data_IF_744268062561
#
_entry.id   IF_744268062561
#
_cell.length_a   1.000
_cell.length_b   1.000
_cell.length_c   1.000
_cell.angle_alpha   90.00
_cell.angle_beta   90.00
_cell.angle_gamma   90.00
#
_symmetry.space_group_name_H-M   'P 1'
#
loop_
_entity.id
_entity.type
_entity.pdbx_description
1 polymer ?
#
# COMPACT_ATOMS: atom_id res chain seq x y z
N UNK A 1 -6.40 -27.27 -12.84
CA UNK A 1 -6.30 -26.82 -11.51
C UNK A 1 -5.44 -26.85 -10.07
N UNK A 2 -4.85 -28.30 -9.99
CA UNK A 2 -3.64 -28.82 -9.04
C UNK A 2 -2.06 -28.42 -9.88
N UNK A 3 -2.21 -28.70 -11.26
CA UNK A 3 -1.19 -28.39 -12.36
C UNK A 3 -0.33 -26.82 -12.20
N UNK A 4 -1.89 -26.09 -12.28
CA UNK A 4 -1.13 -24.45 -12.22
C UNK A 4 -0.54 -24.00 -10.72
N UNK A 5 -1.23 -24.69 -9.98
CA UNK A 5 -0.99 -24.26 -8.21
C UNK A 5 0.47 -24.76 -7.90
N UNK A 6 1.02 -25.89 -8.52
CA UNK A 6 1.98 -26.48 -8.53
C UNK A 6 3.70 -25.95 -9.34
N UNK A 7 2.66 -25.38 -10.18
CA UNK A 7 3.95 -24.03 -11.37
C UNK A 7 3.73 -23.68 -10.53
N UNK A 8 2.74 -22.54 -9.87
CA UNK A 8 3.41 -21.02 -9.78
C UNK A 8 4.10 -21.37 -7.91
N UNK A 9 3.99 -22.56 -7.21
CA UNK A 9 5.03 -22.74 -5.84
C UNK A 9 6.24 -23.21 -6.28
N UNK A 10 6.59 -23.79 -7.58
CA UNK A 10 7.96 -23.93 -8.36
C UNK A 10 8.86 -22.84 -8.55
N UNK A 11 7.59 -21.75 -9.50
CA UNK A 11 7.87 -20.50 -9.67
C UNK A 11 8.71 -19.44 -8.54
N UNK A 12 7.72 -19.84 -7.62
CA UNK A 12 8.01 -18.41 -6.19
C UNK A 12 9.36 -19.47 -5.30
N UNK A 13 9.53 -20.53 -5.74
CA UNK A 13 10.36 -21.46 -4.94
C UNK A 13 11.81 -20.62 -5.40
N UNK A 14 11.92 -20.42 -7.24
CA UNK A 14 13.11 -20.32 -8.16
C UNK A 14 13.54 -19.13 -7.47
N UNK A 15 12.22 -18.20 -7.80
CA UNK A 15 12.45 -16.72 -7.76
C UNK A 15 13.17 -16.37 -6.01
N UNK A 16 12.56 -17.12 -5.20
CA UNK A 16 13.23 -17.01 -3.56
C UNK A 16 14.47 -17.20 -3.96
N UNK A 17 15.15 -18.27 -4.55
CA UNK A 17 16.40 -18.72 -4.90
C UNK A 17 17.56 -17.72 -5.14
N UNK A 18 17.09 -17.15 -6.49
CA UNK A 18 17.58 -15.95 -7.11
C UNK A 18 17.09 -14.79 -6.39
N UNK A 19 16.79 -14.54 -5.42
CA UNK A 19 16.18 -13.03 -4.44
C UNK A 19 17.82 -12.83 -3.89
N UNK A 20 18.60 -12.61 -3.76
CA UNK A 20 19.89 -12.40 -3.37
C UNK A 20 20.70 -12.34 -4.24
N UNK A 21 20.45 -12.90 -5.10
CA UNK A 21 21.52 -12.29 -6.65
C UNK A 21 20.72 -11.05 -7.17
N UNK A 22 19.45 -11.47 -7.42
CA UNK A 22 18.92 -10.06 -7.55
C UNK A 22 18.89 -8.38 -7.14
N UNK A 23 18.49 -9.11 -5.53
CA UNK A 23 19.25 -7.86 -4.51
C UNK A 23 21.00 -7.28 -4.73
N UNK A 24 21.48 -8.18 -4.95
CA UNK A 24 22.86 -7.87 -4.63
C UNK A 24 23.05 -6.97 -6.56
N UNK A 25 22.32 -6.95 -7.66
CA UNK A 25 22.33 -6.49 -8.61
C UNK A 25 21.81 -5.09 -8.51
N UNK A 26 20.69 -5.02 -8.18
CA UNK A 26 19.82 -3.80 -8.25
C UNK A 26 20.63 -2.96 -6.87
N UNK A 27 21.51 -3.27 -5.98
CA UNK A 27 22.17 -2.27 -4.90
C UNK A 27 23.53 -2.00 -5.98
N UNK A 28 24.24 -3.11 -6.80
CA UNK A 28 25.61 -2.31 -7.64
C UNK A 28 25.31 -1.47 -8.92
N UNK A 29 23.63 -1.09 -9.10
CA UNK A 29 23.59 -0.28 -10.19
C UNK A 29 23.55 1.57 -9.45
N UNK A 30 24.30 1.46 -8.17
CA UNK A 30 24.14 2.79 -7.42
C UNK A 30 23.29 3.69 -7.64
N UNK A 31 22.16 3.07 -8.01
CA UNK A 31 20.87 4.12 -8.40
C UNK A 31 20.04 4.50 -6.60
N UNK A 32 19.87 5.47 -6.16
CA UNK A 32 19.78 5.97 -4.94
C UNK A 32 18.09 5.49 -4.73
N UNK A 33 17.21 5.75 -5.80
CA UNK A 33 15.74 5.18 -5.51
C UNK A 33 15.80 3.42 -5.02
N UNK A 34 16.34 3.13 -6.18
CA UNK A 34 16.57 1.24 -5.92
C UNK A 34 17.15 0.78 -4.53
N UNK A 35 18.01 1.79 -4.52
CA UNK A 35 18.56 1.57 -3.16
C UNK A 35 17.50 1.65 -1.96
N UNK A 36 16.64 2.83 -1.93
CA UNK A 36 16.24 3.16 -0.46
C UNK A 36 14.51 1.79 -1.04
N UNK A 37 14.39 1.67 -2.21
CA UNK A 37 13.25 0.24 -2.33
C UNK A 37 13.62 -1.26 -1.84
N UNK A 38 14.87 -1.51 -2.26
CA UNK A 38 15.37 -2.64 -1.84
C UNK A 38 15.74 -2.40 -0.18
N UNK A 39 16.50 -1.25 0.53
CA UNK A 39 16.35 -1.17 1.86
C UNK A 39 14.99 -1.51 2.54
N UNK A 40 13.83 -0.70 2.02
CA UNK A 40 12.50 -0.56 2.61
C UNK A 40 12.05 -2.25 2.52
N UNK A 41 12.15 -2.78 1.31
CA UNK A 41 11.73 -4.52 1.45
C UNK A 41 12.43 -4.96 2.33
N UNK A 42 14.06 -4.91 2.50
CA UNK A 42 14.97 -5.64 3.41
C UNK A 42 14.53 -5.45 4.43
N UNK A 43 13.96 -4.23 5.16
CA UNK A 43 13.77 -4.14 6.43
C UNK A 43 12.11 -5.04 6.50
N UNK A 44 11.14 -4.31 6.19
CA UNK A 44 9.90 -5.25 6.68
C UNK A 44 10.24 -7.15 6.28
N UNK A 45 10.71 -7.65 5.06
CA UNK A 45 10.81 -8.85 5.15
C UNK A 45 11.53 -9.28 6.39
N UNK A 46 12.55 -8.80 7.02
CA UNK A 46 13.39 -9.13 8.07
C UNK A 46 13.31 -8.59 9.37
N UNK A 47 11.66 -8.06 9.28
CA UNK A 47 11.22 -7.39 10.47
C UNK A 47 11.75 -6.28 11.23
N UNK A 48 12.58 -5.64 10.70
CA UNK A 48 13.90 -4.67 11.23
C UNK A 48 13.00 -2.92 11.05
N UNK A 49 11.50 -3.13 12.06
CA UNK A 49 11.06 -2.43 12.14
C UNK A 49 11.39 -1.38 13.36
N UNK A 50 11.38 -0.28 13.23
CA UNK A 50 11.55 0.52 14.90
C UNK A 50 10.01 0.63 15.75
N UNK A 51 10.31 1.05 17.04
CA UNK A 51 9.06 0.90 17.68
C UNK A 51 7.81 1.62 17.05
N UNK A 52 8.11 3.08 16.22
CA UNK A 52 7.52 4.12 15.91
C UNK A 52 6.87 3.77 14.92
N UNK A 53 7.73 2.84 13.46
CA UNK A 53 6.64 2.47 12.45
C UNK A 53 5.84 1.48 12.91
N UNK A 54 6.10 0.39 13.89
CA UNK A 54 5.01 -0.53 14.83
C UNK A 54 3.89 0.27 14.98
N UNK A 55 4.09 1.27 15.59
CA UNK A 55 2.49 2.28 16.14
C UNK A 55 1.89 2.66 15.50
N UNK A 56 2.82 2.95 14.23
CA UNK A 56 2.49 4.18 13.10
C UNK A 56 1.74 3.40 12.32
N UNK A 57 1.86 1.73 12.12
CA UNK A 57 1.16 0.87 11.11
C UNK A 57 -0.07 0.51 11.90
N UNK A 58 0.13 0.54 13.72
CA UNK A 58 -0.95 -0.14 14.14
C UNK A 58 -2.21 0.92 14.42
N UNK A 59 -1.47 2.28 14.25
CA UNK A 59 -2.83 3.18 14.01
C UNK A 59 -3.00 3.32 12.35
N UNK A 60 -2.78 3.00 11.78
CA UNK A 60 -3.44 3.09 10.31
C UNK A 60 -4.39 1.72 9.91
N UNK A 61 -3.65 0.76 10.47
CA UNK A 61 -4.45 -0.22 10.48
C UNK A 61 -6.16 -0.29 11.42
N UNK A 62 -5.95 0.85 12.69
CA UNK A 62 -7.33 0.85 13.24
C UNK A 62 -8.40 1.31 12.28
N UNK A 63 -7.56 2.37 11.65
CA UNK A 63 -8.43 2.74 10.42
C UNK A 63 -9.34 1.60 9.08
N UNK A 64 -7.88 0.57 8.84
CA UNK A 64 -8.96 -0.20 8.03
C UNK A 64 -10.12 -1.28 9.08
N UNK A 65 -9.66 -1.44 10.27
CA UNK A 65 -10.43 -2.23 10.95
C UNK A 65 -11.59 -1.48 10.97
N UNK A 66 -11.94 -0.58 10.91
CA UNK A 66 -13.05 0.52 10.63
C UNK A 66 -14.08 0.19 9.72
N UNK A 67 -13.48 0.53 8.72
CA UNK A 67 -14.06 0.15 7.38
C UNK A 67 -14.21 -1.58 7.33
N UNK A 68 -13.37 -2.53 7.53
CA UNK A 68 -13.85 -3.82 7.50
C UNK A 68 -15.39 -4.09 8.28
N UNK A 69 -15.70 -2.96 9.08
CA UNK A 69 -16.70 -3.10 9.63
C UNK A 69 -18.08 -2.30 9.51
N UNK A 70 -17.76 -1.49 8.26
CA UNK A 70 -18.58 -0.73 8.03
C UNK A 70 -19.64 -1.35 6.26
N UNK A 71 -20.58 -1.04 6.81
CA UNK A 71 -21.81 -1.33 6.15
C UNK A 71 -22.40 -0.26 5.34
N UNK A 72 -22.03 0.70 5.47
CA UNK A 72 -22.67 1.43 3.65
C UNK A 72 -22.33 1.13 2.38
N UNK A 73 -23.29 1.13 2.21
CA UNK A 73 -23.58 0.86 0.59
C UNK A 73 -23.14 1.98 -0.32
N UNK A 74 -22.48 1.60 -0.87
CA UNK A 74 -21.37 2.77 -2.30
C UNK A 74 -22.25 1.89 -3.70
N UNK A 75 -22.72 3.07 -4.59
CA UNK A 75 -23.34 3.03 -5.36
C UNK A 75 -22.44 2.88 -6.95
N UNK A 76 -22.35 2.04 -7.84
CA UNK A 76 -21.42 2.29 -8.99
C UNK A 76 -22.27 2.54 -10.29
N UNK A 77 -23.49 3.27 -9.66
CA UNK A 77 -24.31 4.01 -11.18
C UNK A 77 -23.80 5.08 -11.82
N UNK A 78 -22.59 6.02 -11.56
CA UNK A 78 -21.59 6.97 -12.09
C UNK A 78 -21.54 6.33 -13.10
N UNK A 79 -20.69 4.88 -12.96
CA UNK A 79 -19.91 3.77 -14.53
C UNK A 79 -21.23 3.78 -15.14
N UNK A 80 -22.24 3.40 -14.94
CA UNK A 80 -23.29 2.95 -15.97
C UNK A 80 -23.44 1.34 -15.31
N UNK A 81 -23.05 1.46 -13.93
CA UNK A 81 -23.65 -0.15 -13.21
C UNK A 81 -24.67 -0.22 -12.20
N UNK A 82 -25.81 -0.84 -12.49
CA UNK A 82 -26.58 -0.91 -11.17
C UNK A 82 -25.76 -1.87 -10.06
N UNK A 83 -24.73 -2.14 -9.94
CA UNK A 83 -24.24 -2.98 -8.85
C UNK A 83 -23.65 -1.78 -7.49
N UNK A 84 -23.80 -2.14 -6.44
CA UNK A 84 -23.33 -1.82 -5.82
C UNK A 84 -22.73 -2.93 -4.58
N UNK A 85 -21.65 -2.26 -3.53
CA UNK A 85 -21.14 -3.29 -2.53
C UNK A 85 -21.09 -1.96 -1.45
N UNK A 86 -21.06 -2.85 -0.35
CA UNK A 86 -20.39 -2.89 0.82
C UNK A 86 -19.15 -2.27 0.99
N UNK A 87 -18.94 -0.83 1.88
CA UNK A 87 -17.61 -0.83 2.30
C UNK A 87 -16.42 -1.41 2.67
N UNK A 88 -17.25 -2.30 3.60
CA UNK A 88 -16.54 -3.58 4.21
C UNK A 88 -15.66 -4.69 3.25
N UNK A 89 -16.61 -4.99 2.08
CA UNK A 89 -16.26 -6.05 0.97
C UNK A 89 -15.31 -4.90 -0.27
N UNK A 90 -15.62 -3.84 0.28
CA UNK A 90 -14.58 -2.98 -0.98
C UNK A 90 -13.42 -2.73 0.02
N UNK A 91 -13.33 -3.10 0.69
CA UNK A 91 -12.19 -2.55 1.68
C UNK A 91 -11.41 -4.71 1.67
N UNK A 92 -11.58 -5.41 1.66
CA UNK A 92 -11.42 -6.63 1.51
C UNK A 92 -10.52 -6.75 0.03
N UNK A 93 -11.19 -6.46 -0.72
CA UNK A 93 -10.89 -6.52 -2.16
C UNK A 93 -10.08 -5.66 -2.83
N UNK A 94 -10.54 -4.62 -2.55
CA UNK A 94 -9.97 -3.25 -3.25
C UNK A 94 -8.15 -2.80 -2.32
N UNK A 95 -8.72 -2.29 -1.12
CA UNK A 95 -7.68 -1.84 -0.19
C UNK A 95 -6.49 -2.39 -0.34
N UNK A 96 -5.49 -1.27 -0.58
CA UNK A 96 -4.02 -2.16 -0.33
C UNK A 96 -3.51 -3.35 1.32
N UNK A 97 -2.91 -4.49 0.55
CA UNK A 97 -2.69 -5.25 1.98
C UNK A 97 -1.56 -4.73 3.04
N UNK A 98 -1.79 -4.51 4.20
CA UNK A 98 -0.92 -4.17 5.31
C UNK A 98 0.56 -4.03 4.64
N UNK A 99 1.12 -5.43 4.34
CA UNK A 99 2.68 -5.47 3.98
C UNK A 99 2.72 -4.54 2.65
N UNK A 100 2.17 -4.08 1.34
CA UNK A 100 2.08 -2.98 0.70
C UNK A 100 2.11 -1.71 0.72
N UNK A 101 1.03 -1.14 1.67
CA UNK A 101 0.74 0.06 2.07
C UNK A 101 2.02 0.41 3.33
N UNK A 102 2.75 -0.83 4.27
CA UNK A 102 3.89 -0.51 4.93
C UNK A 102 5.02 -0.78 4.11
N UNK A 103 5.28 -0.81 2.66
CA UNK A 103 6.47 -0.89 1.81
C UNK A 103 5.98 0.61 1.62
N UNK A 104 4.81 1.39 1.40
CA UNK A 104 4.68 2.05 0.49
C UNK A 104 4.96 3.43 1.78
N UNK A 105 4.69 2.99 3.22
CA UNK A 105 5.52 3.96 4.18
C UNK A 105 6.72 4.40 4.33
N UNK A 106 7.39 2.73 4.29
CA UNK A 106 9.40 3.02 4.37
C UNK A 106 9.77 3.59 3.05
N UNK A 107 9.31 3.31 2.41
CA UNK A 107 9.66 4.26 0.83
C UNK A 107 9.90 5.50 1.27
N UNK A 108 8.25 6.20 1.17
CA UNK A 108 8.21 7.39 1.91
C UNK A 108 9.04 8.29 2.80
N UNK A 109 8.73 7.32 3.92
CA UNK A 109 9.98 7.80 5.24
C UNK A 109 11.47 8.03 4.40
N UNK A 110 12.11 7.17 3.47
CA UNK A 110 13.47 7.33 3.46
C UNK A 110 13.27 8.23 2.39
N UNK A 111 12.86 8.68 1.15
CA UNK A 111 12.70 10.20 0.15
C UNK A 111 12.77 11.64 1.11
N UNK A 112 13.26 12.33 0.31
CA UNK A 112 13.43 13.23 1.18
C UNK A 112 12.47 14.67 1.27
N UNK A 113 11.94 14.97 0.10
CA UNK A 113 10.73 15.70 -0.97
C UNK A 113 10.20 14.95 -1.85
N UNK A 114 9.43 13.94 -1.76
CA UNK A 114 8.82 13.08 -2.18
C UNK A 114 7.29 13.87 -2.47
N UNK A 115 6.50 14.04 -4.01
CA UNK A 115 5.41 14.26 -4.02
C UNK A 115 5.14 12.62 -4.89
N UNK A 116 3.91 12.57 -4.13
CA UNK A 116 3.26 11.57 -4.91
C UNK A 116 1.98 11.87 -5.66
N UNK A 117 1.70 10.97 -6.48
CA UNK A 117 0.69 10.89 -7.33
C UNK A 117 -0.23 9.52 -6.96
N UNK A 118 -1.36 9.06 -6.82
CA UNK A 118 -2.07 8.07 -6.36
C UNK A 118 -3.39 7.89 -7.26
N UNK A 119 -3.28 7.38 -8.19
CA UNK A 119 -4.56 7.38 -9.53
C UNK A 119 -5.62 5.75 -8.39
N UNK A 120 -6.70 6.33 -7.90
CA UNK A 120 -7.61 5.70 -7.59
C UNK A 120 -6.99 5.49 -6.20
N UNK A 121 -7.55 6.47 -5.14
CA UNK A 121 -7.76 6.84 -3.91
C UNK A 121 -8.37 5.54 -3.19
N UNK A 122 -9.73 4.85 -3.33
CA UNK A 122 -10.14 4.16 -2.94
C UNK A 122 -11.00 4.70 -2.16
N UNK A 123 -10.69 3.44 -0.53
CA UNK A 123 -11.03 4.19 0.88
C UNK A 123 -10.27 4.92 1.31
N UNK A 124 -8.85 5.16 0.85
CA UNK A 124 -7.83 5.99 1.64
C UNK A 124 -6.55 4.94 2.16
N UNK A 125 -6.89 3.90 2.25
CA UNK A 125 -5.70 3.41 2.96
C UNK A 125 -4.58 3.56 2.67
N UNK A 126 -4.15 2.93 1.94
CA UNK A 126 -2.74 3.00 0.92
C UNK A 126 -2.43 4.79 1.11
N UNK A 127 -3.03 5.77 1.17
CA UNK A 127 -2.88 7.38 1.55
C UNK A 127 -2.93 7.57 2.95
N UNK A 128 -3.51 6.96 3.75
CA UNK A 128 -2.90 6.93 5.19
C UNK A 128 -1.45 7.02 5.72
N UNK A 129 -0.96 5.50 4.47
CA UNK A 129 0.71 5.36 5.19
C UNK A 129 1.36 6.24 4.58
N UNK A 130 0.97 6.90 3.30
CA UNK A 130 2.14 7.89 2.67
C UNK A 130 1.90 9.07 3.55
N UNK A 131 0.83 9.49 4.37
CA UNK A 131 0.26 11.05 4.94
C UNK A 131 1.24 10.74 6.39
N UNK A 132 1.16 9.64 6.55
CA UNK A 132 1.59 9.52 7.60
C UNK A 132 3.49 9.63 8.04
N UNK A 133 4.07 9.27 6.95
CA UNK A 133 5.09 9.08 6.33
C UNK A 133 5.82 10.50 5.94
N UNK A 134 5.12 11.28 5.15
CA UNK A 134 5.08 12.84 4.78
C UNK A 134 4.97 13.77 6.08
N UNK A 135 4.29 13.19 7.26
CA UNK A 135 3.68 14.00 8.63
C UNK A 135 4.72 15.24 8.92
N UNK A 136 5.94 14.84 8.60
CA UNK A 136 7.03 15.92 9.39
C UNK A 136 8.22 16.24 7.98
N UNK A 137 7.63 15.61 6.64
CA UNK A 137 8.53 16.66 5.30
C UNK A 137 8.06 17.82 5.14
N UNK A 138 8.76 18.71 4.93
CA UNK A 138 8.32 20.28 4.57
C UNK A 138 8.38 19.41 2.94
N UNK A 139 7.52 20.66 2.40
CA UNK A 139 7.44 20.73 0.69
C UNK A 139 7.31 19.18 0.24
N UNK A 140 6.54 18.51 0.83
CA UNK A 140 6.18 17.07 0.34
C UNK A 140 4.67 16.75 0.10
N UNK A 141 3.73 16.51 -0.42
CA UNK A 141 2.31 16.29 -0.90
C UNK A 141 2.04 14.99 -1.67
N UNK A 142 0.80 14.66 -1.32
CA UNK A 142 -0.03 13.48 -1.90
C UNK A 142 -0.94 14.18 -2.62
N UNK A 143 -1.10 13.82 -4.44
CA UNK A 143 -2.25 14.18 -4.61
C UNK A 143 -2.92 12.79 -5.08
N UNK A 144 -4.10 12.88 -4.80
CA UNK A 144 -4.90 11.61 -4.65
C UNK A 144 -6.08 11.69 -5.39
N UNK A 145 -6.48 11.14 -6.80
CA UNK A 145 -7.86 11.37 -7.58
C UNK A 145 -8.74 9.40 -7.56
N UNK A 146 -9.77 10.16 -6.76
CA UNK A 146 -11.04 8.93 -7.18
C UNK A 146 -12.55 9.16 -8.00
N UNK A 147 -12.37 8.21 -8.98
CA UNK A 147 -13.73 8.62 -9.76
C UNK A 147 -15.34 8.23 -8.99
N UNK A 148 -15.28 7.59 -7.61
CA UNK A 148 -16.49 7.49 -7.22
C UNK A 148 -16.66 8.53 -6.13
N UNK A 149 -17.42 9.74 -6.20
CA UNK A 149 -17.68 10.82 -5.10
C UNK A 149 -17.94 10.05 -3.50
N UNK A 150 -18.64 8.83 -3.51
CA UNK A 150 -18.84 8.08 -2.15
C UNK A 150 -17.47 7.89 -1.59
N UNK A 151 -17.12 7.22 -2.40
CA UNK A 151 -15.22 6.75 -1.76
C UNK A 151 -14.30 7.55 -1.43
N UNK A 152 -14.60 9.05 -2.37
CA UNK A 152 -13.84 10.39 -1.83
C UNK A 152 -14.49 10.82 -0.64
N UNK A 153 -15.52 10.81 -0.24
CA UNK A 153 -15.75 11.35 1.45
C UNK A 153 -15.83 10.66 2.09
N UNK A 154 -15.66 8.93 2.31
CA UNK A 154 -15.39 8.15 3.03
C UNK A 154 -13.46 8.63 3.31
N UNK A 155 -12.72 8.38 2.08
CA UNK A 155 -11.10 8.77 1.98
C UNK A 155 -11.48 10.31 2.82
N UNK A 156 -11.98 10.90 2.99
CA UNK A 156 -11.51 12.55 2.90
C UNK A 156 -11.89 12.81 4.93
N UNK A 157 -12.44 11.90 5.12
CA UNK A 157 -13.25 11.79 6.82
C UNK A 157 -12.32 10.90 7.51
N UNK A 158 -11.33 10.52 7.24
CA UNK A 158 -10.50 10.06 7.63
C UNK A 158 -8.88 11.14 8.80
#
# INVERSE_FOLDING_TARGET
MILSKIKKHIFLFLVRLKQKKTITQLLAQRNPLLTIIVESFLQLKYNKLSTTDTETFEACEKYRSQLLKDDTVVSFEIFGSDKTMLVKDICKKAASKPIWAQFLFLITKRLLRPNFLEIGTNLGVSGTYILEALKHKKNSKLYTMEGLPQLCKIAQHQ
#
